data_IF_027914553060
#
_entry.id   IF_027914553060
#
_cell.length_a   1.000
_cell.length_b   1.000
_cell.length_c   1.000
_cell.angle_alpha   90.00
_cell.angle_beta   90.00
_cell.angle_gamma   90.00
#
_symmetry.space_group_name_H-M   'P 1'
#
loop_
_entity.id
_entity.type
_entity.pdbx_description
1 polymer ?
#
# COMPACT_ATOMS: atom_id res chain seq x y z
N UNK A 1 55.74 -16.67 0.60
CA UNK A 1 54.52 -16.36 -0.34
C UNK A 1 53.42 -17.49 0.37
N UNK A 2 53.25 -18.17 1.11
CA UNK A 2 51.88 -18.91 1.65
C UNK A 2 51.27 -18.20 2.84
N UNK A 3 51.94 -17.14 3.77
CA UNK A 3 51.12 -16.12 4.75
C UNK A 3 50.26 -14.99 3.77
N UNK A 4 51.05 -14.61 2.61
CA UNK A 4 50.31 -13.54 1.52
C UNK A 4 49.29 -13.82 1.06
N UNK A 5 49.15 -15.23 0.49
CA UNK A 5 47.93 -15.64 -0.06
C UNK A 5 46.64 -16.14 1.47
N UNK A 6 47.26 -16.47 2.36
CA UNK A 6 45.90 -16.56 3.22
C UNK A 6 45.51 -15.31 4.03
N UNK A 7 46.20 -13.74 4.27
CA UNK A 7 46.00 -12.70 4.43
C UNK A 7 45.02 -12.11 3.26
N UNK A 8 44.85 -12.59 1.80
CA UNK A 8 44.35 -11.93 0.90
C UNK A 8 42.91 -12.85 0.93
N UNK A 9 43.20 -13.68 1.21
CA UNK A 9 41.80 -14.63 1.32
C UNK A 9 40.56 -14.23 2.65
N UNK A 10 41.95 -13.68 3.72
CA UNK A 10 41.12 -13.27 4.74
C UNK A 10 40.03 -12.03 4.66
N UNK A 11 40.98 -10.86 3.97
CA UNK A 11 40.87 -9.76 3.93
C UNK A 11 39.56 -9.74 2.92
N UNK A 12 39.21 -10.59 1.66
CA UNK A 12 38.29 -10.55 0.49
C UNK A 12 37.36 -11.29 1.57
N UNK A 13 37.23 -12.82 2.15
CA UNK A 13 36.37 -13.32 2.87
C UNK A 13 35.66 -12.16 3.86
N UNK A 14 36.37 -11.44 4.59
CA UNK A 14 35.79 -10.79 5.65
C UNK A 14 35.28 -9.66 4.82
N UNK A 15 35.43 -8.71 4.05
CA UNK A 15 34.92 -7.92 3.41
C UNK A 15 33.59 -8.07 2.59
N UNK A 16 33.78 -9.55 1.89
CA UNK A 16 32.56 -10.25 1.30
C UNK A 16 31.22 -10.17 2.43
N UNK A 17 31.76 -10.88 3.59
CA UNK A 17 30.89 -10.89 4.55
C UNK A 17 30.32 -9.92 4.80
N UNK A 18 30.84 -8.59 5.38
CA UNK A 18 30.41 -6.99 5.31
C UNK A 18 29.37 -6.93 4.48
N UNK A 19 29.73 -6.84 2.98
CA UNK A 19 28.93 -6.41 2.26
C UNK A 19 27.58 -7.43 2.22
N UNK A 20 27.45 -8.27 2.23
CA UNK A 20 26.79 -9.63 2.22
C UNK A 20 25.53 -9.03 3.72
N UNK A 21 26.31 -8.95 5.05
CA UNK A 21 25.83 -8.09 6.17
C UNK A 21 24.67 -7.05 6.26
N UNK A 22 25.90 -5.70 5.44
CA UNK A 22 25.18 -4.47 5.16
C UNK A 22 23.71 -5.03 4.18
N UNK A 23 23.78 -5.54 3.28
CA UNK A 23 22.77 -5.97 2.25
C UNK A 23 21.56 -6.24 3.24
N UNK A 24 21.60 -7.04 4.05
CA UNK A 24 20.96 -8.25 4.61
C UNK A 24 19.98 -7.17 5.89
N UNK A 25 20.75 -6.31 6.42
CA UNK A 25 20.19 -5.36 7.56
C UNK A 25 19.29 -4.06 6.79
N UNK A 26 20.09 -3.54 5.23
CA UNK A 26 19.40 -2.64 4.70
C UNK A 26 18.08 -3.46 4.31
N UNK A 27 18.16 -4.75 3.71
CA UNK A 27 16.70 -5.30 3.09
C UNK A 27 15.59 -5.63 4.38
N UNK A 28 16.06 -5.34 5.31
CA UNK A 28 15.51 -5.98 6.86
C UNK A 28 14.45 -4.33 6.95
N UNK A 29 15.87 -3.42 7.29
CA UNK A 29 15.23 -1.86 7.37
C UNK A 29 13.99 -1.11 6.53
N UNK A 30 14.04 -1.74 5.31
CA UNK A 30 13.05 -1.15 4.17
C UNK A 30 12.19 -2.06 4.07
N UNK A 31 12.11 -3.42 4.46
CA UNK A 31 11.48 -4.06 4.87
C UNK A 31 9.97 -3.35 6.35
N UNK A 32 10.93 -3.07 6.87
CA UNK A 32 10.20 -2.54 8.39
C UNK A 32 9.27 -1.40 7.77
N UNK A 33 10.48 -0.49 7.02
CA UNK A 33 9.37 1.04 6.81
C UNK A 33 8.48 0.78 5.93
N UNK A 34 8.35 -0.57 4.96
CA UNK A 34 7.39 -1.11 4.16
C UNK A 34 6.14 -1.30 5.16
N UNK A 35 6.64 -1.94 6.12
CA UNK A 35 5.20 -2.32 7.47
C UNK A 35 4.62 -0.77 7.98
N UNK A 36 5.81 -0.07 8.43
CA UNK A 36 4.88 1.27 8.81
C UNK A 36 4.04 2.10 8.20
N UNK A 37 4.71 1.71 6.65
CA UNK A 37 3.75 2.28 5.47
C UNK A 37 2.34 1.34 5.29
N UNK A 38 2.30 0.60 5.18
CA UNK A 38 0.93 -0.79 4.90
C UNK A 38 0.31 -0.33 6.58
N UNK A 39 0.95 0.37 7.02
CA UNK A 39 -0.39 -0.24 8.17
C UNK A 39 -0.94 1.45 8.46
N UNK A 40 0.14 2.33 8.23
CA UNK A 40 -0.25 4.32 7.87
C UNK A 40 -1.75 4.33 6.78
N UNK A 41 -1.32 3.39 5.54
CA UNK A 41 -2.43 3.36 4.76
C UNK A 41 -3.30 2.78 4.82
N UNK A 42 -3.48 1.23 5.65
CA UNK A 42 -4.58 0.84 6.42
C UNK A 42 -5.46 1.67 7.05
N UNK A 43 -4.85 2.53 7.97
CA UNK A 43 -5.26 3.53 8.83
C UNK A 43 -6.17 4.66 8.29
N UNK A 44 -5.58 5.25 7.34
CA UNK A 44 -5.73 6.23 6.12
C UNK A 44 -6.93 5.80 5.71
N UNK A 45 -6.83 4.48 5.02
CA UNK A 45 -8.21 3.77 3.82
C UNK A 45 -9.42 3.95 5.11
N UNK A 46 -8.91 2.85 5.98
CA UNK A 46 -10.22 2.96 7.19
C UNK A 46 -10.64 4.85 7.12
N UNK A 47 -9.84 5.37 7.72
CA UNK A 47 -10.48 6.63 8.27
C UNK A 47 -11.71 7.10 7.09
N UNK A 48 -10.77 7.06 5.69
CA UNK A 48 -12.20 7.69 4.71
C UNK A 48 -13.22 6.78 4.80
N UNK A 49 -13.23 5.29 4.55
CA UNK A 49 -14.36 4.62 4.71
C UNK A 49 -15.24 4.76 5.82
N UNK A 50 -14.83 5.28 6.90
CA UNK A 50 -15.48 6.06 8.35
C UNK A 50 -16.23 6.91 8.10
N UNK A 51 -14.90 7.48 7.89
CA UNK A 51 -15.34 9.35 8.35
C UNK A 51 -16.22 10.09 7.18
N UNK A 52 -15.91 9.48 5.46
CA UNK A 52 -16.95 10.14 4.45
C UNK A 52 -17.07 8.97 3.81
N UNK A 53 -17.95 9.36 2.92
CA UNK A 53 -19.10 8.76 1.65
C UNK A 53 -17.51 7.82 0.92
N UNK A 54 -16.36 7.87 0.72
CA UNK A 54 -15.78 7.16 0.05
C UNK A 54 -16.12 5.59 -0.25
N UNK A 55 -16.50 5.37 0.90
CA UNK A 55 -17.00 3.81 0.71
C UNK A 55 -17.67 3.68 -0.32
N UNK A 56 -18.77 4.73 -0.63
CA UNK A 56 -20.15 4.02 -1.49
C UNK A 56 -19.34 4.15 -2.88
N UNK A 57 -18.57 5.09 -3.53
CA UNK A 57 -18.07 5.30 -4.86
C UNK A 57 -16.46 6.02 -5.06
N UNK A 58 -15.69 5.79 -3.95
CA UNK A 58 -14.54 6.52 -4.39
C UNK A 58 -13.47 6.17 -4.91
N UNK A 59 -13.09 4.82 -4.34
CA UNK A 59 -11.94 3.88 -4.94
C UNK A 59 -12.28 3.77 -6.11
N UNK A 60 -11.73 3.78 -6.96
CA UNK A 60 -10.91 3.14 -8.31
C UNK A 60 -10.77 1.35 -8.65
N UNK A 61 -11.67 0.64 -9.43
CA UNK A 61 -11.35 -0.58 -9.83
C UNK A 61 -10.51 -0.84 -10.81
N UNK A 62 -9.33 -1.41 -10.52
CA UNK A 62 -8.43 -1.97 -11.35
C UNK A 62 -8.23 -3.51 -11.23
N UNK A 63 -7.45 -3.94 -12.72
CA UNK A 63 -7.67 -5.15 -12.80
C UNK A 63 -5.90 -5.29 -13.22
N UNK A 64 -5.87 -6.99 -13.74
CA UNK A 64 -4.24 -7.03 -14.21
C UNK A 64 -3.43 -7.12 -13.21
N UNK A 65 -3.45 -7.25 -12.16
CA UNK A 65 -2.72 -7.85 -11.15
C UNK A 65 -2.69 -9.47 -11.06
N UNK A 66 -0.61 -9.79 -10.68
CA UNK A 66 -0.89 -11.44 -11.29
C UNK A 66 0.09 -11.47 -9.57
N UNK A 67 0.31 -10.71 -9.04
CA UNK A 67 1.04 -10.50 -7.87
C UNK A 67 0.34 -10.03 -6.55
N UNK A 68 0.30 -11.08 -5.68
CA UNK A 68 1.22 -12.10 -4.82
C UNK A 68 0.02 -13.26 -6.00
N UNK A 69 0.74 -14.35 -6.16
CA UNK A 69 -0.40 -15.50 -6.77
C UNK A 69 -1.72 -15.69 -5.26
N UNK A 70 -2.80 -16.50 -6.25
CA UNK A 70 -3.78 -16.26 -5.29
C UNK A 70 -4.29 -15.24 -4.25
N UNK A 71 -3.78 -13.72 -4.83
CA UNK A 71 -4.67 -12.59 -4.70
C UNK A 71 -5.46 -12.55 -5.66
N UNK A 72 -6.66 -11.54 -5.72
CA UNK A 72 -7.41 -11.25 -6.91
C UNK A 72 -6.97 -10.70 -7.78
N UNK A 73 -7.18 -10.82 -9.00
CA UNK A 73 -6.44 -10.35 -10.03
C UNK A 73 -7.34 -8.47 -10.54
N UNK A 74 -8.61 -8.44 -9.58
CA UNK A 74 -9.40 -7.22 -9.27
C UNK A 74 -9.43 -6.96 -8.15
N UNK A 75 -8.49 -5.67 -8.18
CA UNK A 75 -8.41 -4.44 -6.92
C UNK A 75 -9.22 -3.30 -7.08
N UNK A 76 -8.90 -2.97 -6.26
CA UNK A 76 -9.42 -1.34 -5.46
C UNK A 76 -7.75 -0.33 -5.46
N UNK A 77 -7.93 1.20 -5.90
CA UNK A 77 -6.83 1.72 -5.84
C UNK A 77 -7.31 3.64 -5.31
N UNK A 78 -6.70 4.38 -5.04
CA UNK A 78 -7.24 5.60 -4.51
C UNK A 78 -7.44 6.07 -6.00
N UNK A 79 -8.47 6.88 -6.04
CA UNK A 79 -8.65 7.44 -7.46
C UNK A 79 -7.90 8.49 -7.59
N UNK A 80 -8.28 9.44 -8.60
CA UNK A 80 -7.09 10.52 -9.43
C UNK A 80 -7.32 11.61 -8.92
N UNK A 81 -8.49 12.34 -7.73
CA UNK A 81 -8.80 12.66 -6.73
C UNK A 81 -9.99 12.50 -5.53
N UNK A 82 -9.03 12.96 -4.33
CA UNK A 82 -9.72 12.58 -3.35
C UNK A 82 -10.60 13.99 -2.75
N UNK A 83 -11.02 15.06 -3.87
CA UNK A 83 -11.41 16.63 -3.62
C UNK A 83 -12.88 16.65 -3.25
N UNK A 84 -13.76 15.60 -3.49
CA UNK A 84 -15.49 15.29 -3.40
C UNK A 84 -15.60 14.49 -2.25
N UNK A 85 -14.65 13.99 -1.23
CA UNK A 85 -15.00 13.22 0.09
C UNK A 85 -13.89 13.88 0.86
N UNK A 86 -12.83 14.45 0.67
CA UNK A 86 -12.26 15.01 1.96
C UNK A 86 -12.88 16.65 1.79
N UNK A 87 -13.33 16.91 3.27
CA UNK A 87 -13.66 18.45 3.25
C UNK A 87 -12.58 19.52 2.95
N UNK A 88 -13.03 20.54 1.96
CA UNK A 88 -12.36 21.81 2.02
C UNK A 88 -11.21 21.68 0.50
N UNK A 89 -11.17 20.72 -0.25
CA UNK A 89 -10.23 20.45 -1.45
C UNK A 89 -8.71 20.28 -0.89
N UNK A 90 -8.50 21.02 -0.12
CA UNK A 90 -6.77 21.60 0.15
C UNK A 90 -6.37 20.18 1.11
N UNK A 91 -6.71 19.09 1.56
CA UNK A 91 -6.35 17.88 2.10
C UNK A 91 -6.12 16.89 0.97
N UNK A 92 -6.55 17.04 0.14
CA UNK A 92 -5.77 16.02 -1.47
C UNK A 92 -4.55 15.88 -1.33
N UNK A 93 -4.26 14.69 -0.88
CA UNK A 93 -2.83 14.69 -0.75
C UNK A 93 -2.65 13.67 -1.83
N UNK A 94 -3.37 12.96 -3.41
CA UNK A 94 -3.67 12.60 -4.07
C UNK A 94 -2.43 13.74 -5.32
N UNK A 95 -1.88 13.04 -6.30
CA UNK A 95 -1.27 13.47 -7.56
C UNK A 95 -1.61 12.44 -8.46
N UNK A 96 -1.37 12.89 -9.57
CA UNK A 96 -1.54 11.70 -10.98
C UNK A 96 0.14 12.43 -11.75
N UNK A 97 0.91 13.51 -11.45
CA UNK A 97 1.60 14.10 -11.91
C UNK A 97 3.05 13.28 -11.06
N UNK A 98 4.09 12.48 -12.01
CA UNK A 98 5.33 12.25 -11.13
C UNK A 98 6.05 12.70 -10.99
N UNK A 99 6.19 14.20 -11.37
CA UNK A 99 7.35 14.98 -10.90
C UNK A 99 6.78 15.71 -9.29
N UNK A 100 5.17 15.81 -9.34
CA UNK A 100 4.64 16.30 -7.75
C UNK A 100 4.93 15.26 -7.02
N UNK A 101 4.74 14.11 -7.35
CA UNK A 101 5.03 13.00 -6.79
C UNK A 101 6.80 13.06 -5.61
N UNK A 102 7.40 13.16 -6.39
CA UNK A 102 9.44 13.38 -6.30
C UNK A 102 9.44 14.49 -5.72
N UNK A 103 9.08 15.72 -5.91
CA UNK A 103 9.20 16.89 -4.85
C UNK A 103 8.15 16.75 -3.77
N UNK A 104 7.20 16.37 -4.05
CA UNK A 104 6.33 16.21 -3.20
C UNK A 104 6.61 16.30 -1.60
N UNK A 105 5.71 16.10 -0.65
CA UNK A 105 5.75 15.27 0.62
C UNK A 105 5.34 13.84 1.01
N UNK A 106 5.92 13.30 1.77
CA UNK A 106 6.09 11.82 1.67
C UNK A 106 5.05 11.19 1.76
N UNK A 107 4.01 11.78 2.56
CA UNK A 107 2.48 10.94 2.79
C UNK A 107 1.70 11.17 1.75
N UNK A 108 2.41 12.02 0.73
CA UNK A 108 1.60 11.94 -1.37
C UNK A 108 1.19 10.00 -1.69
N UNK A 109 0.43 10.52 -2.33
CA UNK A 109 0.13 9.11 -3.32
C UNK A 109 0.02 9.80 -4.80
N UNK A 110 0.99 8.98 -5.25
CA UNK A 110 0.87 8.88 -7.03
C UNK A 110 -0.21 8.04 -7.61
N UNK A 111 -0.90 8.24 -8.47
CA UNK A 111 -1.95 7.28 -8.98
C UNK A 111 -1.60 7.89 -10.47
N UNK A 112 -0.46 6.66 -10.96
CA UNK A 112 0.35 6.67 -12.28
C UNK A 112 -1.31 6.37 -13.00
N UNK A 113 -1.99 7.09 -13.58
CA UNK A 113 -3.47 7.39 -14.74
C UNK A 113 -2.87 6.87 -15.80
N UNK A 114 -3.20 5.75 -16.54
CA UNK A 114 -3.26 5.28 -17.52
C UNK A 114 -4.34 5.29 -18.51
N UNK A 115 -4.51 5.28 -19.87
CA UNK A 115 -5.30 5.49 -20.89
C UNK A 115 -6.71 4.77 -20.26
N UNK A 116 -6.73 3.30 -19.78
CA UNK A 116 -7.49 2.63 -19.53
C UNK A 116 -7.68 2.68 -17.86
N UNK A 117 -8.11 3.00 -17.53
CA UNK A 117 -8.38 3.42 -16.10
C UNK A 117 -8.29 1.84 -15.14
N UNK A 118 -8.69 1.08 -15.74
CA UNK A 118 -8.75 -0.49 -15.35
C UNK A 118 -7.08 -0.38 -14.67
N UNK A 119 -5.74 -0.19 -15.82
CA UNK A 119 -4.78 -0.32 -15.19
C UNK A 119 -4.12 0.80 -14.32
N UNK A 120 -5.12 1.82 -13.87
CA UNK A 120 -4.41 2.77 -13.09
C UNK A 120 -4.05 2.19 -11.71
N UNK A 121 -2.11 2.70 -11.24
CA UNK A 121 -2.32 1.91 -10.24
C UNK A 121 -1.93 3.30 -8.69
N UNK A 122 -1.83 2.96 -7.30
CA UNK A 122 -1.21 3.53 -6.71
C UNK A 122 0.00 3.50 -6.16
N UNK A 123 0.82 4.40 -5.75
CA UNK A 123 1.90 4.17 -5.74
C UNK A 123 2.51 5.08 -4.06
N UNK A 124 3.02 4.45 -3.28
CA UNK A 124 3.18 4.99 -1.77
C UNK A 124 4.35 5.32 -1.57
N UNK A 125 5.39 6.76 -0.88
CA UNK A 125 6.40 5.91 -0.86
C UNK A 125 7.10 5.10 0.82
N UNK A 126 8.02 4.01 0.49
CA UNK A 126 8.47 3.40 1.48
C UNK A 126 9.94 4.13 2.00
N UNK A 127 10.45 4.34 1.09
CA UNK A 127 11.87 5.23 1.12
C UNK A 127 12.23 5.91 0.39
N UNK A 128 12.00 7.52 0.47
CA UNK A 128 12.37 8.76 -0.22
C UNK A 128 13.66 8.42 -0.80
N UNK A 129 14.39 8.49 0.30
CA UNK A 129 16.17 8.91 -0.10
C UNK A 129 16.69 7.49 -0.65
N UNK A 130 15.60 6.36 -0.64
CA UNK A 130 16.80 5.57 -1.45
C UNK A 130 15.64 5.27 -2.83
N UNK A 131 15.27 6.14 -3.23
CA UNK A 131 14.11 5.79 -4.13
C UNK A 131 12.87 4.80 -4.00
N UNK A 132 12.59 4.00 -2.99
CA UNK A 132 11.73 2.97 -2.94
C UNK A 132 10.63 3.49 -2.25
N UNK A 133 9.52 2.84 -3.83
CA UNK A 133 8.08 2.99 -3.38
C UNK A 133 7.51 1.64 -3.29
N UNK A 134 6.14 1.42 -2.89
CA UNK A 134 5.50 0.71 -3.20
C UNK A 134 4.08 0.93 -3.84
N UNK A 135 3.84 -0.15 -4.33
CA UNK A 135 2.59 -0.21 -5.36
C UNK A 135 1.11 -0.66 -4.22
N UNK A 136 0.61 -0.32 -3.86
CA UNK A 136 -0.94 0.25 -2.93
C UNK A 136 -1.97 -0.14 -3.85
N UNK A 137 -2.50 -1.71 -3.37
CA UNK A 137 -4.16 -1.75 -3.76
C UNK A 137 -4.67 -2.81 -2.02
N UNK A 138 -5.69 -2.73 -2.43
CA UNK A 138 -7.04 -3.67 -1.32
C UNK A 138 -8.03 -3.80 -2.10
N UNK A 139 -8.80 -5.05 -1.16
CA UNK A 139 -9.95 -5.74 -1.73
C UNK A 139 -10.69 -5.52 -0.74
N UNK A 140 -12.51 -5.34 -1.11
CA UNK A 140 -13.01 -5.38 -0.10
C UNK A 140 -13.98 -6.72 -0.31
N UNK A 141 -14.72 -7.36 0.82
CA UNK A 141 -15.15 -8.73 0.80
C UNK A 141 -16.16 -8.43 1.94
N UNK A 142 -17.62 -8.52 1.92
CA UNK A 142 -18.56 -8.58 2.58
C UNK A 142 -18.56 -9.76 3.71
N UNK A 143 -18.13 -9.07 4.83
CA UNK A 143 -18.24 -10.13 6.27
C UNK A 143 -19.81 -10.01 6.87
N UNK A 144 -20.17 -11.45 6.42
CA UNK A 144 -21.00 -11.72 7.40
C UNK A 144 -21.06 -12.64 8.68
N UNK A 145 -21.58 -11.24 10.15
CA UNK A 145 -21.08 -11.89 11.03
C UNK A 145 -21.88 -12.88 11.68
N UNK A 146 -21.12 -14.29 11.85
CA UNK A 146 -21.82 -15.13 12.66
C UNK A 146 -21.68 -14.87 13.94
N UNK A 147 -23.37 -14.26 14.25
CA UNK A 147 -23.97 -14.49 15.38
C UNK A 147 -23.41 -13.31 16.38
N UNK A 148 -23.45 -12.04 16.57
CA UNK A 148 -23.12 -11.46 17.63
C UNK A 148 -23.81 -11.96 18.98
N UNK A 149 -22.58 -12.63 19.40
CA UNK A 149 -22.78 -13.01 20.95
C UNK A 149 -23.33 -11.98 22.25
N UNK A 150 -23.43 -10.65 21.90
CA UNK A 150 -23.15 -9.79 23.44
C UNK A 150 -24.73 -8.34 22.87
N UNK A 151 -25.49 -8.88 22.96
CA UNK A 151 -26.94 -7.73 23.40
C UNK A 151 -28.08 -7.62 22.29
N UNK A 152 -28.23 -8.54 21.96
CA UNK A 152 -29.43 -8.75 21.03
C UNK A 152 -29.62 -7.67 19.91
N UNK A 153 -29.18 -7.05 19.43
CA UNK A 153 -28.98 -6.47 18.22
C UNK A 153 -27.31 -6.51 17.11
N UNK A 154 -28.00 -7.57 16.14
CA UNK A 154 -26.80 -7.87 15.66
C UNK A 154 -25.37 -6.84 15.15
N UNK A 155 -24.25 -7.50 14.66
CA UNK A 155 -23.28 -6.46 14.28
C UNK A 155 -23.47 -5.46 12.90
N UNK A 156 -24.13 -4.25 12.93
CA UNK A 156 -24.53 -3.95 11.47
C UNK A 156 -23.83 -2.72 11.56
N UNK A 157 -22.86 -2.91 10.80
CA UNK A 157 -22.80 -1.55 10.09
C UNK A 157 -23.68 -0.87 9.67
N UNK A 158 -23.49 0.64 9.24
CA UNK A 158 -24.25 1.67 8.77
C UNK A 158 -23.63 1.68 7.01
N UNK A 159 -24.85 1.91 6.05
CA UNK A 159 -24.30 1.77 4.74
C UNK A 159 -22.91 3.20 4.76
N UNK A 160 -22.05 3.25 3.72
CA UNK A 160 -21.00 4.37 3.62
C UNK A 160 -21.47 5.65 3.08
N UNK A 161 -23.56 5.63 2.54
CA UNK A 161 -23.90 6.93 2.31
C UNK A 161 -24.50 7.56 4.13
N UNK A 162 -24.62 6.77 4.86
CA UNK A 162 -24.74 7.40 6.09
C UNK A 162 -25.78 7.22 6.73
N UNK A 163 -26.97 5.65 5.89
CA UNK A 163 -28.55 5.75 6.18
C UNK A 163 -28.38 4.56 6.13
N UNK A 164 -29.34 3.72 6.63
CA UNK A 164 -30.00 2.86 6.46
C UNK A 164 -28.79 1.42 6.55
N UNK A 165 -29.14 0.36 6.84
CA UNK A 165 -28.16 -1.41 7.57
C UNK A 165 -27.38 -1.66 6.32
N UNK A 166 -26.03 -1.85 6.65
CA UNK A 166 -25.07 -2.17 5.47
C UNK A 166 -24.18 -3.47 6.43
N UNK A 167 -23.51 -4.34 5.37
CA UNK A 167 -22.50 -5.26 6.08
C UNK A 167 -21.10 -4.64 6.17
N UNK A 168 -20.99 -5.05 7.10
CA UNK A 168 -19.06 -4.41 7.70
C UNK A 168 -18.67 -5.63 6.68
N UNK A 169 -17.35 -4.51 6.53
CA UNK A 169 -16.54 -5.24 5.26
C UNK A 169 -14.86 -5.55 5.32
N UNK A 170 -14.51 -6.45 5.00
CA UNK A 170 -13.21 -6.94 5.68
C UNK A 170 -12.43 -6.13 4.53
N UNK A 171 -11.44 -5.44 4.41
CA UNK A 171 -10.32 -4.90 4.03
C UNK A 171 -9.23 -5.80 3.71
N UNK A 172 -8.58 -6.01 2.72
CA UNK A 172 -7.13 -6.72 2.60
C UNK A 172 -6.36 -6.08 1.69
N UNK A 173 -5.62 -5.39 2.48
CA UNK A 173 -4.65 -4.55 1.85
C UNK A 173 -3.30 -4.56 1.56
N UNK A 174 -3.00 -4.49 0.15
CA UNK A 174 -1.43 -5.56 -0.22
C UNK A 174 -0.92 -3.97 -0.55
N UNK A 175 0.82 -4.48 0.22
CA UNK A 175 1.32 -3.58 -0.46
C UNK A 175 2.67 -4.28 -1.24
N UNK A 176 3.15 -4.27 -2.56
CA UNK A 176 4.09 -4.56 -3.30
C UNK A 176 5.44 -3.55 -3.27
N UNK A 177 6.54 -4.64 -3.38
CA UNK A 177 7.73 -3.12 -2.64
C UNK A 177 8.36 -4.23 -3.48
N UNK A 178 10.22 -3.61 -3.59
CA UNK A 178 10.52 -3.07 -4.23
C UNK A 178 10.01 -2.02 -5.37
N UNK A 179 9.27 -0.48 -5.81
CA UNK A 179 9.15 -0.23 -6.59
C UNK A 179 10.67 0.79 -7.02
N UNK A 180 10.76 1.38 -8.09
CA UNK A 180 11.66 2.27 -8.36
C UNK A 180 11.12 3.51 -9.33
N UNK A 181 11.26 4.92 -9.18
CA UNK A 181 10.94 5.70 -10.09
C UNK A 181 11.58 5.60 -11.07
N UNK A 182 11.62 5.33 -12.48
CA UNK A 182 12.68 5.75 -13.66
C UNK A 182 11.87 5.98 -14.65
N UNK A 183 12.49 7.43 -14.71
CA UNK A 183 11.86 7.95 -16.08
C UNK A 183 10.61 8.48 -16.30
N UNK A 184 9.84 9.01 -14.75
CA UNK A 184 8.48 9.06 -14.53
C UNK A 184 7.58 7.39 -14.88
N UNK A 185 8.44 6.64 -14.85
CA UNK A 185 7.61 5.07 -14.47
C UNK A 185 8.28 4.61 -13.05
N UNK A 186 7.11 3.83 -12.51
CA UNK A 186 7.37 2.92 -11.24
C UNK A 186 7.81 1.24 -12.18
N UNK A 187 9.23 1.21 -11.58
CA UNK A 187 9.68 0.03 -12.15
C UNK A 187 9.85 -0.83 -10.77
N UNK A 188 9.52 -1.99 -11.25
CA UNK A 188 9.43 -3.46 -10.32
C UNK A 188 10.99 -4.17 -10.10
N UNK A 189 11.48 -3.81 -9.13
CA UNK A 189 12.40 -4.93 -8.53
C UNK A 189 12.28 -6.41 -8.70
N UNK A 190 13.67 -7.04 -9.46
CA UNK A 190 13.93 -8.22 -9.09
C UNK A 190 13.16 -9.25 -8.18
N UNK A 191 13.33 -8.50 -7.00
CA UNK A 191 12.86 -9.04 -5.55
C UNK A 191 12.17 -8.57 -5.07
N UNK A 192 10.89 -8.41 -5.54
CA UNK A 192 9.76 -7.77 -5.11
C UNK A 192 9.03 -8.90 -3.97
N UNK A 193 8.58 -8.07 -3.01
CA UNK A 193 8.03 -8.58 -1.74
C UNK A 193 6.37 -8.25 -2.21
N UNK A 194 5.59 -8.66 -1.24
CA UNK A 194 4.36 -7.84 -0.56
C UNK A 194 3.70 -8.26 0.61
N UNK A 195 3.50 -6.83 1.25
CA UNK A 195 3.03 -7.09 3.10
C UNK A 195 1.73 -6.86 2.19
N UNK A 196 0.68 -7.83 3.48
CA UNK A 196 -0.53 -7.83 2.99
C UNK A 196 -1.34 -7.65 4.53
N UNK A 197 -2.17 -6.86 4.64
CA UNK A 197 -2.53 -6.61 5.99
C UNK A 197 -4.40 -6.70 5.62
N UNK A 198 -5.10 -6.97 7.34
CA UNK A 198 -6.52 -7.48 7.01
C UNK A 198 -7.26 -6.27 8.42
N UNK A 199 -8.17 -5.71 7.74
CA UNK A 199 -9.02 -4.84 8.57
C UNK A 199 -10.62 -5.20 8.42
N UNK A 200 -11.74 -5.27 9.56
CA UNK A 200 -12.55 -4.37 8.82
C UNK A 200 -13.19 -3.18 9.54
N UNK A 201 -13.91 -2.91 8.00
CA UNK A 201 -14.31 -1.67 7.97
C UNK A 201 -15.66 -1.20 7.72
N UNK A 202 -16.13 -0.32 8.13
CA UNK A 202 -18.08 0.11 8.21
C UNK A 202 -17.60 1.30 9.00
N UNK A 203 -19.26 1.61 8.72
CA UNK A 203 -19.84 3.30 9.62
C UNK A 203 -20.59 2.01 10.91
N UNK A 204 -20.44 3.19 11.96
CA UNK A 204 -20.81 2.34 13.30
C UNK A 204 -21.93 3.22 13.64
N UNK A 205 -22.99 3.47 14.11
CA UNK A 205 -23.93 4.78 14.11
C UNK A 205 -23.51 5.09 15.56
#
# INVERSE_FOLDING_TARGET
>A
MTASMVLSIFIVGIGACWIVADKSVNNAVVREKAMFVANAEMHRITALYVGTSFGQSGPDVTTGYSTPSGAPSTRLVYPTSLSSWVSGGSNNYITTAAASFLSGAEERVWVDSQILSALNRSYVWIDRSRNVMGRLSWTLTNVTPSGCLVGGDGCWCVSFSGSGPARCQKMDLFLEYPFQLASGSAVADSSMQTISMSTIIGRTR
#
